data_IF_231396081480
#
_entry.id   IF_231396081480
#
_cell.length_a   1.000
_cell.length_b   1.000
_cell.length_c   1.000
_cell.angle_alpha   90.00
_cell.angle_beta   90.00
_cell.angle_gamma   90.00
#
_symmetry.space_group_name_H-M   'P 1'
#
loop_
_entity.id
_entity.type
_entity.pdbx_description
1 polymer ?
#
# COMPACT_ATOMS: atom_id res chain seq x y z
N UNK A 1 4.93 -21.05 -3.36
CA UNK A 1 4.86 -20.39 -4.34
C UNK A 1 2.81 -20.43 -3.83
N UNK A 2 2.95 -18.74 -3.58
CA UNK A 2 0.90 -18.30 -3.84
C UNK A 2 0.48 -18.51 -5.05
N UNK A 3 -1.18 -19.57 -4.14
CA UNK A 3 -1.73 -20.06 -5.36
C UNK A 3 -2.30 -19.07 -5.90
N UNK A 4 -2.80 -19.08 -6.99
CA UNK A 4 -3.46 -17.50 -7.83
C UNK A 4 -5.25 -17.68 -7.73
N UNK A 5 -5.39 -16.05 -7.07
CA UNK A 5 -6.53 -16.02 -6.35
C UNK A 5 -7.54 -16.23 -7.72
N UNK A 6 -8.81 -16.92 -7.45
CA UNK A 6 -10.07 -17.39 -8.54
C UNK A 6 -10.43 -15.70 -8.65
N UNK A 7 -11.44 -15.32 -9.80
CA UNK A 7 -11.47 -14.16 -10.19
C UNK A 7 -12.82 -14.10 -9.95
N UNK A 8 -13.15 -12.99 -9.10
CA UNK A 8 -14.69 -13.09 -8.40
C UNK A 8 -15.21 -12.33 -9.30
N UNK A 9 -17.04 -12.64 -9.14
CA UNK A 9 -17.53 -11.81 -10.36
C UNK A 9 -18.14 -10.86 -9.55
N UNK A 10 -18.64 -9.45 -10.50
CA UNK A 10 -18.29 -8.39 -9.45
C UNK A 10 -20.07 -8.18 -9.20
N UNK A 11 -20.50 -7.79 -8.15
CA UNK A 11 -22.03 -7.60 -8.15
C UNK A 11 -22.57 -6.64 -9.08
N UNK A 12 -22.31 -5.73 -9.81
CA UNK A 12 -22.96 -5.38 -11.15
C UNK A 12 -23.17 -6.21 -11.86
N UNK A 13 -22.62 -6.99 -11.84
CA UNK A 13 -22.75 -7.84 -13.40
C UNK A 13 -24.05 -8.77 -13.19
N UNK A 14 -23.52 -9.62 -11.84
CA UNK A 14 -24.89 -10.01 -10.77
C UNK A 14 -26.18 -9.45 -11.35
N UNK A 15 -26.23 -8.44 -10.62
CA UNK A 15 -27.49 -7.30 -10.81
C UNK A 15 -27.91 -6.96 -11.96
N UNK A 16 -27.25 -7.45 -13.04
CA UNK A 16 -28.06 -6.82 -14.55
C UNK A 16 -27.75 -5.09 -14.29
N UNK A 17 -26.43 -4.23 -13.62
CA UNK A 17 -26.90 -2.97 -13.10
C UNK A 17 -25.82 -2.20 -14.47
N UNK A 18 -26.53 -1.61 -15.06
CA UNK A 18 -25.96 -1.08 -16.65
C UNK A 18 -25.66 0.66 -16.22
N UNK A 19 -25.91 1.31 -15.24
CA UNK A 19 -25.69 2.69 -14.85
C UNK A 19 -25.66 2.56 -13.38
N UNK A 20 -24.66 3.26 -13.11
CA UNK A 20 -24.06 3.53 -11.50
C UNK A 20 -24.55 4.66 -11.16
N UNK A 21 -25.43 5.04 -10.56
CA UNK A 21 -25.61 6.20 -9.65
C UNK A 21 -24.93 6.63 -8.37
N UNK A 22 -24.29 8.08 -8.56
CA UNK A 22 -24.37 8.31 -6.91
C UNK A 22 -25.46 8.06 -5.87
N UNK A 23 -26.34 8.00 -6.05
CA UNK A 23 -27.81 8.09 -5.48
C UNK A 23 -28.48 7.14 -4.51
N UNK A 24 -28.09 5.71 -5.65
CA UNK A 24 -28.09 4.31 -4.89
C UNK A 24 -27.25 3.75 -3.73
N UNK A 25 -27.45 4.63 -2.65
CA UNK A 25 -26.63 4.39 -1.18
C UNK A 25 -26.39 2.79 -1.14
N UNK A 26 -27.39 2.04 -1.44
CA UNK A 26 -27.58 0.47 -1.36
C UNK A 26 -26.78 -0.11 -2.31
N UNK A 27 -26.14 0.05 -3.74
CA UNK A 27 -25.49 -0.11 -4.44
C UNK A 27 -24.06 0.07 -3.80
N UNK A 28 -23.83 1.23 -3.40
CA UNK A 28 -22.17 1.73 -3.30
C UNK A 28 -21.88 1.63 -2.24
N UNK A 29 -22.79 1.06 -1.24
CA UNK A 29 -22.53 0.55 0.38
C UNK A 29 -21.81 -1.09 0.00
N UNK A 30 -22.17 -1.78 -1.07
CA UNK A 30 -21.41 -2.91 -1.12
C UNK A 30 -19.82 -2.88 -1.68
N UNK A 31 -19.83 -2.15 -2.30
CA UNK A 31 -18.00 -0.99 -2.94
C UNK A 31 -17.43 -0.66 -2.07
N UNK A 32 -18.40 -0.50 -0.78
CA UNK A 32 -17.02 0.32 0.48
C UNK A 32 -17.07 -0.51 1.53
N UNK A 33 -15.80 -0.42 1.92
CA UNK A 33 -15.56 -1.36 3.56
C UNK A 33 -16.49 -0.65 4.40
N UNK A 34 -16.48 -1.52 5.86
CA UNK A 34 -16.68 -0.76 7.21
C UNK A 34 -16.36 0.33 7.74
N UNK A 35 -15.19 0.67 7.15
CA UNK A 35 -14.05 1.83 7.50
C UNK A 35 -14.33 2.97 6.28
N UNK A 36 -15.42 2.88 5.76
CA UNK A 36 -16.34 4.06 4.66
C UNK A 36 -15.15 3.82 3.72
N UNK A 37 -13.97 3.17 3.30
CA UNK A 37 -13.12 2.90 2.44
C UNK A 37 -13.76 2.20 0.92
N UNK A 38 -13.17 2.68 -0.05
CA UNK A 38 -13.41 2.02 -1.07
C UNK A 38 -12.41 0.58 -1.43
N UNK A 39 -13.60 -0.40 -1.95
CA UNK A 39 -13.11 -1.75 -1.59
C UNK A 39 -12.00 -1.72 -3.44
N UNK A 40 -11.00 -2.10 -3.02
CA UNK A 40 -10.46 -2.55 -4.46
C UNK A 40 -10.92 -3.46 -5.27
N UNK A 41 -10.64 -3.42 -6.58
CA UNK A 41 -11.38 -3.90 -7.90
C UNK A 41 -10.92 -5.50 -7.69
N UNK A 42 -9.79 -5.43 -7.11
CA UNK A 42 -9.92 -7.28 -6.83
C UNK A 42 -10.60 -7.88 -5.66
N UNK A 43 -11.10 -7.04 -5.11
CA UNK A 43 -11.82 -7.43 -3.83
C UNK A 43 -13.26 -7.93 -4.47
N UNK A 44 -14.11 -6.88 -5.02
CA UNK A 44 -15.13 -6.85 -5.84
C UNK A 44 -15.53 -7.44 -7.13
N UNK A 45 -14.25 -7.67 -7.84
CA UNK A 45 -14.37 -8.69 -8.98
C UNK A 45 -14.55 -7.79 -10.00
N UNK A 46 -14.99 -6.12 -10.30
CA UNK A 46 -15.35 -5.32 -11.02
C UNK A 46 -14.42 -5.23 -12.09
N UNK A 47 -15.04 -4.72 -13.46
CA UNK A 47 -13.51 -4.54 -14.65
C UNK A 47 -13.00 -3.35 -13.67
N UNK A 48 -12.13 -2.37 -14.39
CA UNK A 48 -10.98 -1.32 -14.72
C UNK A 48 -12.40 -0.20 -15.20
N UNK A 49 -13.16 -0.17 -15.87
CA UNK A 49 -14.04 0.54 -15.96
C UNK A 49 -14.99 1.06 -15.62
N UNK A 50 -15.52 -0.60 -14.80
CA UNK A 50 -16.78 -0.16 -13.58
C UNK A 50 -16.42 0.28 -12.41
N UNK A 51 -15.10 0.16 -12.08
CA UNK A 51 -14.10 0.65 -11.23
C UNK A 51 -13.77 1.90 -11.19
N UNK A 52 -13.77 2.59 -11.94
CA UNK A 52 -13.55 4.25 -12.08
C UNK A 52 -15.24 4.73 -12.34
N UNK A 53 -16.25 4.08 -12.69
CA UNK A 53 -17.45 4.54 -12.74
C UNK A 53 -17.88 4.84 -10.96
N UNK A 54 -17.45 3.35 -10.34
CA UNK A 54 -18.53 3.31 -9.14
C UNK A 54 -17.49 4.02 -8.52
N UNK A 55 -16.08 4.49 -8.43
CA UNK A 55 -15.48 5.49 -7.91
C UNK A 55 -15.80 7.10 -7.67
N UNK A 56 -16.11 7.14 -9.07
CA UNK A 56 -16.67 9.01 -9.52
C UNK A 56 -17.61 8.70 -8.44
N UNK A 57 -18.88 8.01 -8.35
CA UNK A 57 -20.00 7.99 -7.76
C UNK A 57 -20.57 8.27 -6.68
N UNK A 58 -19.67 7.02 -6.11
CA UNK A 58 -18.68 6.95 -4.38
C UNK A 58 -18.13 8.79 -4.01
N UNK A 59 -17.42 9.31 -5.12
CA UNK A 59 -17.10 10.43 -4.28
C UNK A 59 -17.96 11.84 -4.32
N UNK A 60 -19.04 11.72 -5.72
CA UNK A 60 -20.14 12.43 -5.64
C UNK A 60 -20.89 12.53 -4.39
N UNK A 61 -21.48 11.01 -3.80
CA UNK A 61 -22.09 10.58 -3.36
C UNK A 61 -21.63 11.10 -1.32
N UNK A 62 -20.08 11.45 -1.61
CA UNK A 62 -19.81 11.60 -0.21
C UNK A 62 -19.83 13.18 -0.10
N UNK A 63 -19.38 14.48 -1.11
CA UNK A 63 -19.69 15.91 -1.55
C UNK A 63 -21.11 15.53 -1.19
N UNK A 64 -22.19 15.01 -1.26
CA UNK A 64 -23.75 14.84 -1.29
C UNK A 64 -23.87 14.13 0.28
N UNK A 65 -22.96 14.17 0.87
CA UNK A 65 -23.18 13.39 2.64
C UNK A 65 -24.23 12.44 2.72
N UNK A 66 -23.82 11.23 1.35
CA UNK A 66 -25.20 10.58 1.21
C UNK A 66 -24.05 9.27 2.28
N UNK A 67 -22.82 9.48 2.09
CA UNK A 67 -21.85 8.42 2.19
C UNK A 67 -20.93 8.68 3.38
N UNK A 68 -20.57 8.41 4.01
CA UNK A 68 -19.15 9.29 5.18
C UNK A 68 -17.86 9.21 4.29
N UNK A 69 -16.83 9.83 4.51
CA UNK A 69 -15.41 9.75 4.33
C UNK A 69 -14.95 8.80 5.02
N UNK A 70 -14.92 8.32 6.29
CA UNK A 70 -14.35 7.58 7.20
C UNK A 70 -15.20 7.58 8.53
N UNK A 71 -15.03 5.83 8.62
CA UNK A 71 -15.89 5.47 9.84
C UNK A 71 -14.90 5.07 10.94
N UNK A 72 -15.22 5.34 12.16
CA UNK A 72 -13.72 4.99 13.27
C UNK A 72 -14.46 3.55 13.91
N UNK A 73 -13.58 2.88 13.80
CA UNK A 73 -14.10 1.43 14.18
C UNK A 73 -13.64 1.18 15.15
N UNK A 74 -14.06 1.76 16.38
CA UNK A 74 -14.12 1.26 18.02
C UNK A 74 -13.69 0.16 18.13
N UNK A 75 -12.45 -0.63 18.25
CA UNK A 75 -12.34 -1.79 18.80
C UNK A 75 -12.46 -1.77 20.43
N UNK A 76 -12.97 -2.42 21.03
CA UNK A 76 -12.86 -2.51 22.24
C UNK A 76 -11.69 -3.49 23.03
N UNK A 77 -10.43 -2.57 22.86
CA UNK A 77 -9.80 -3.25 23.54
C UNK A 77 -9.95 -3.98 24.92
N UNK A 78 -9.91 -5.11 24.84
CA UNK A 78 -9.95 -6.09 25.89
C UNK A 78 -8.95 -5.85 26.84
N UNK A 79 -9.24 -5.23 27.84
CA UNK A 79 -7.80 -4.38 28.43
C UNK A 79 -6.82 -5.75 28.88
N UNK A 80 -5.32 -4.86 29.02
CA UNK A 80 -4.19 -6.02 29.71
C UNK A 80 -4.20 -7.06 29.94
N UNK A 81 -4.12 -8.20 29.49
CA UNK A 81 -3.51 -9.11 30.27
C UNK A 81 -2.23 -8.88 30.68
N UNK A 82 -1.66 -7.64 30.99
CA UNK A 82 -0.31 -7.48 31.86
C UNK A 82 -0.84 -8.29 33.03
N UNK A 83 -0.71 -9.26 33.21
CA UNK A 83 -0.46 -9.99 34.59
C UNK A 83 -0.06 -11.51 34.28
N UNK A 84 1.84 -11.28 34.82
CA UNK A 84 2.67 -12.36 34.45
C UNK A 84 3.94 -11.51 33.99
N UNK A 85 4.33 -10.54 34.36
CA UNK A 85 6.27 -10.19 34.42
C UNK A 85 6.54 -10.30 35.39
N UNK A 86 6.73 -11.29 36.49
CA UNK A 86 7.42 -11.64 37.38
C UNK A 86 8.37 -12.79 37.63
N UNK A 87 8.56 -13.67 36.27
CA UNK A 87 9.59 -14.94 36.77
C UNK A 87 10.28 -15.03 35.67
N UNK A 88 11.37 -13.60 35.73
CA UNK A 88 12.34 -13.81 34.39
C UNK A 88 13.86 -13.35 34.76
N UNK A 89 13.86 -12.99 36.32
CA UNK A 89 14.69 -12.39 37.31
C UNK A 89 15.72 -14.05 37.87
N UNK A 90 15.51 -14.73 37.72
CA UNK A 90 16.36 -15.91 38.01
C UNK A 90 17.19 -17.45 36.42
N UNK A 91 17.83 -17.14 36.80
CA UNK A 91 19.03 -18.52 35.93
C UNK A 91 19.18 -17.93 34.20
N UNK A 92 19.81 -17.15 34.54
CA UNK A 92 21.43 -17.78 33.06
C UNK A 92 22.35 -17.03 33.90
N UNK A 93 23.23 -17.55 35.13
CA UNK A 93 24.44 -18.06 34.98
C UNK A 93 24.59 -19.12 33.94
N UNK A 94 25.75 -18.78 33.62
CA UNK A 94 26.46 -19.81 32.99
C UNK A 94 27.10 -19.17 31.42
N UNK A 95 27.16 -18.37 30.98
CA UNK A 95 27.41 -18.09 29.38
C UNK A 95 28.99 -17.21 29.59
N UNK A 96 30.07 -18.25 29.13
CA UNK A 96 31.43 -17.70 29.21
C UNK A 96 31.71 -17.88 27.95
N UNK A 97 31.40 -16.77 27.92
CA UNK A 97 32.22 -16.49 25.96
C UNK A 97 33.93 -16.41 25.72
N UNK A 98 34.41 -17.39 25.77
CA UNK A 98 35.61 -17.80 25.32
C UNK A 98 35.84 -16.95 24.03
N UNK A 99 37.66 -16.64 24.02
CA UNK A 99 38.19 -16.21 23.36
C UNK A 99 37.78 -16.08 21.45
N UNK A 100 37.56 -15.00 21.28
CA UNK A 100 37.72 -14.51 19.86
C UNK A 100 37.73 -12.84 20.06
N UNK A 101 39.02 -12.55 20.38
CA UNK A 101 39.76 -11.21 20.71
C UNK A 101 40.98 -10.81 19.67
N UNK A 102 40.36 -11.60 18.80
CA UNK A 102 41.53 -11.06 17.52
C UNK A 102 40.77 -11.55 15.82
N UNK A 103 40.28 -9.98 15.88
CA UNK A 103 39.51 -9.81 14.37
C UNK A 103 40.38 -8.15 14.26
N UNK A 104 41.36 -8.30 13.33
CA UNK A 104 41.76 -6.70 13.08
C UNK A 104 40.64 -5.57 12.18
N UNK A 105 40.54 -4.63 12.51
CA UNK A 105 39.66 -4.20 11.44
C UNK A 105 40.30 -4.21 9.99
N UNK A 106 39.50 -4.42 9.03
CA UNK A 106 40.03 -4.42 7.76
C UNK A 106 40.56 -3.27 7.27
N UNK A 107 41.75 -2.61 6.81
CA UNK A 107 41.93 -1.96 6.15
C UNK A 107 41.59 -1.53 4.91
N UNK A 108 40.27 -0.48 4.61
CA UNK A 108 39.68 -0.23 3.52
C UNK A 108 40.61 0.56 2.42
N UNK A 109 41.61 -0.09 2.30
CA UNK A 109 42.61 0.50 1.15
C UNK A 109 41.72 0.91 -0.23
N UNK A 110 40.41 2.33 -0.35
CA UNK A 110 39.34 2.63 -1.33
C UNK A 110 39.90 3.88 -2.06
N UNK A 111 41.38 3.44 -2.82
CA UNK A 111 41.33 4.26 -3.93
C UNK A 111 39.93 4.04 -4.91
N UNK A 112 39.24 5.43 -4.46
CA UNK A 112 37.93 5.59 -5.58
C UNK A 112 38.72 6.38 -6.91
N UNK A 113 38.92 5.77 -8.10
CA UNK A 113 39.68 6.25 -9.15
C UNK A 113 38.31 6.81 -9.77
N UNK A 114 38.12 7.64 -9.50
CA UNK A 114 37.20 8.71 -10.16
C UNK A 114 37.28 9.32 -11.88
N UNK A 115 36.72 8.55 -12.55
CA UNK A 115 37.19 8.86 -13.97
C UNK A 115 36.46 10.46 -14.41
N UNK A 116 37.60 11.39 -14.18
CA UNK A 116 37.23 12.31 -15.21
C UNK A 116 37.00 12.27 -16.74
N UNK A 117 35.37 12.17 -16.72
CA UNK A 117 34.92 11.87 -18.36
C UNK A 117 34.21 13.35 -18.14
N UNK A 118 34.83 14.47 -18.81
CA UNK A 118 34.42 15.67 -19.92
C UNK A 118 32.87 15.51 -20.27
N UNK A 119 32.28 16.05 -20.18
CA UNK A 119 30.79 15.97 -21.55
C UNK A 119 31.30 17.04 -22.67
N UNK A 120 31.82 16.59 -23.55
CA UNK A 120 31.73 17.28 -24.96
C UNK A 120 30.62 18.10 -24.85
N UNK A 121 30.47 19.32 -24.93
CA UNK A 121 28.98 19.75 -25.51
C UNK A 121 29.26 19.84 -27.16
N UNK A 122 28.33 19.00 -27.59
CA UNK A 122 28.28 18.76 -29.09
C UNK A 122 27.02 20.51 -29.24
N UNK A 123 27.83 21.36 -30.45
CA UNK A 123 27.39 22.43 -30.68
C UNK A 123 26.20 22.13 -31.93
N UNK A 124 25.25 22.22 -31.93
CA UNK A 124 24.02 22.35 -32.79
C UNK A 124 23.57 23.43 -33.15
N UNK A 125 24.58 24.48 -33.88
CA UNK A 125 23.93 25.29 -35.22
C UNK A 125 23.55 24.34 -36.12
N UNK A 126 22.17 24.76 -36.44
CA UNK A 126 21.81 24.61 -38.05
C UNK A 126 20.77 25.34 -38.54
N UNK A 127 20.56 26.50 -38.96
CA UNK A 127 19.61 27.56 -39.14
C UNK A 127 18.84 26.22 -40.00
N UNK A 128 17.03 26.85 -39.44
CA UNK A 128 16.05 26.45 -41.00
C UNK A 128 15.21 27.88 -40.88
N UNK A 129 16.08 28.43 -41.95
CA UNK A 129 15.81 29.24 -43.03
C UNK A 129 14.19 29.00 -43.38
N UNK A 130 13.28 29.56 -43.65
CA UNK A 130 12.14 30.14 -44.95
C UNK A 130 11.51 29.14 -45.23
N UNK A 131 10.22 29.11 -45.29
CA UNK A 131 9.29 29.12 -45.99
C UNK A 131 7.92 29.74 -45.31
#
# INVERSE_FOLDING_TARGET
MRKPRKKKVSPLVKDKVEYVDYKDVNLLRAFISDRAKIRSQRVSGNDRHQQREVAKAIKVAREMALIPYAQRVVTQRKGDRRRGRSDRDSRNDDFVDDATSDRPPDDFDGDVDVPEEAPEVVSTSEDNSSI
#
